data_IF_318711203136
#
_entry.id   IF_318711203136
#
_cell.length_a   1.000
_cell.length_b   1.000
_cell.length_c   1.000
_cell.angle_alpha   90.00
_cell.angle_beta   90.00
_cell.angle_gamma   90.00
#
_symmetry.space_group_name_H-M   'P 1'
#
loop_
_entity.id
_entity.type
_entity.pdbx_description
1 polymer ?
#
# COMPACT_ATOMS: atom_id res chain seq x y z
N UNK A 1 -15.69 20.06 -6.58
CA UNK A 1 -15.58 21.28 -8.26
C UNK A 1 -15.86 22.62 -8.35
N UNK A 2 -16.72 23.37 -7.67
CA UNK A 2 -17.26 24.54 -7.74
C UNK A 2 -16.04 25.58 -7.83
N UNK A 3 -14.65 25.00 -6.35
CA UNK A 3 -13.56 25.90 -6.39
C UNK A 3 -12.35 25.27 -7.52
N UNK A 4 -12.38 24.18 -7.53
CA UNK A 4 -11.62 23.70 -8.61
C UNK A 4 -11.69 22.41 -9.33
N UNK A 5 -11.01 22.26 -10.74
CA UNK A 5 -11.25 21.42 -11.66
C UNK A 5 -10.12 20.10 -11.23
N UNK A 6 -8.70 20.84 -10.28
CA UNK A 6 -8.08 19.46 -10.29
C UNK A 6 -8.52 18.43 -9.56
N UNK A 7 -8.72 17.26 -9.86
CA UNK A 7 -9.01 16.46 -9.21
C UNK A 7 -7.38 15.36 -8.38
N UNK A 8 -7.47 15.87 -6.96
CA UNK A 8 -6.80 15.57 -5.87
C UNK A 8 -6.41 13.98 -5.57
N UNK A 9 -7.57 13.45 -6.01
CA UNK A 9 -7.22 11.78 -6.07
C UNK A 9 -6.79 10.93 -7.56
N UNK A 10 -6.15 11.72 -8.11
CA UNK A 10 -5.92 11.04 -10.13
C UNK A 10 -4.51 11.83 -10.16
N UNK A 11 -4.81 13.04 -9.51
CA UNK A 11 -3.59 14.07 -10.28
C UNK A 11 -2.58 14.97 -9.20
N UNK A 12 -2.86 15.02 -7.96
CA UNK A 12 -2.32 15.09 -6.83
C UNK A 12 -1.28 14.08 -6.50
N UNK A 13 0.04 14.33 -6.84
CA UNK A 13 1.06 14.18 -6.48
C UNK A 13 1.76 14.34 -4.87
N UNK A 14 1.99 13.39 -4.11
CA UNK A 14 2.20 13.68 -2.63
C UNK A 14 3.36 12.28 -2.35
N UNK A 15 4.21 12.42 -1.27
CA UNK A 15 4.51 11.46 -0.61
C UNK A 15 3.57 10.18 0.43
N UNK A 16 3.71 9.63 0.00
CA UNK A 16 2.53 8.58 1.16
C UNK A 16 3.21 8.38 2.74
N UNK A 17 4.11 8.76 2.98
CA UNK A 17 5.22 8.09 3.81
C UNK A 17 4.95 6.70 4.07
N UNK A 18 5.23 6.54 5.69
CA UNK A 18 4.63 5.23 6.25
C UNK A 18 3.44 4.53 5.60
N UNK A 19 2.27 5.00 4.54
CA UNK A 19 1.55 4.39 4.14
C UNK A 19 2.40 3.44 2.83
N UNK A 20 3.68 3.42 2.67
CA UNK A 20 4.12 3.00 1.63
C UNK A 20 4.74 1.71 2.20
N UNK A 21 4.85 1.33 3.19
CA UNK A 21 5.58 0.41 4.19
C UNK A 21 5.48 -0.89 4.03
N UNK A 22 4.33 -1.17 4.06
CA UNK A 22 2.92 -2.43 3.86
C UNK A 22 4.18 -3.37 2.50
N UNK A 23 4.25 -2.80 1.21
CA UNK A 23 5.06 -3.50 0.51
C UNK A 23 6.69 -3.55 0.21
N UNK A 24 7.20 -2.35 1.02
CA UNK A 24 8.70 -3.21 1.41
C UNK A 24 8.78 -4.42 2.65
N UNK A 25 7.50 -4.54 3.59
CA UNK A 25 7.28 -5.79 4.06
C UNK A 25 6.89 -6.86 3.28
N UNK A 26 6.06 -6.55 2.55
CA UNK A 26 5.49 -7.52 1.42
C UNK A 26 6.59 -8.50 0.73
N UNK A 27 7.38 -7.55 0.25
CA UNK A 27 8.87 -8.07 -0.68
C UNK A 27 9.90 -9.02 0.18
N UNK A 28 9.83 -8.04 1.70
CA UNK A 28 10.63 -9.23 2.50
C UNK A 28 10.06 -9.90 2.82
N UNK A 29 8.70 -10.50 3.26
CA UNK A 29 7.99 -11.92 2.82
C UNK A 29 8.54 -12.96 1.94
N UNK A 30 8.20 -12.04 0.57
CA UNK A 30 9.00 -12.90 -0.86
C UNK A 30 10.21 -13.36 -0.81
N UNK A 31 11.04 -12.55 0.08
CA UNK A 31 12.53 -13.04 0.05
C UNK A 31 12.70 -14.01 1.32
N UNK A 32 12.50 -14.69 2.19
CA UNK A 32 12.76 -15.49 3.08
C UNK A 32 12.10 -14.85 4.49
N UNK A 33 11.96 -13.81 4.75
CA UNK A 33 11.06 -13.27 5.94
C UNK A 33 9.95 -13.56 6.31
N UNK A 34 9.66 -13.72 7.74
CA UNK A 34 8.38 -14.09 8.18
C UNK A 34 8.09 -12.65 9.14
N UNK A 35 6.51 -13.03 9.57
CA UNK A 35 6.25 -12.34 10.68
C UNK A 35 7.16 -12.29 11.76
N UNK A 36 7.61 -13.46 11.92
CA UNK A 36 8.56 -13.94 13.05
C UNK A 36 9.92 -13.45 13.23
N UNK A 37 10.57 -12.70 11.88
CA UNK A 37 11.73 -12.45 11.87
C UNK A 37 12.32 -11.45 12.40
N UNK A 38 13.51 -11.65 13.62
CA UNK A 38 13.92 -10.49 13.90
C UNK A 38 14.79 -9.04 13.38
N UNK A 39 14.78 -8.17 13.30
CA UNK A 39 15.08 -7.14 12.83
C UNK A 39 15.54 -5.83 13.44
N UNK A 40 16.31 -5.63 13.81
CA UNK A 40 17.24 -4.75 15.04
C UNK A 40 16.81 -3.28 14.72
N UNK A 41 16.19 -2.60 15.74
CA UNK A 41 15.45 -1.03 15.54
C UNK A 41 16.47 -0.19 16.92
N UNK A 42 17.70 -0.11 15.70
CA UNK A 42 19.00 0.82 16.81
C UNK A 42 19.43 1.69 15.44
N UNK A 43 20.28 2.88 15.95
CA UNK A 43 20.89 3.66 15.25
C UNK A 43 21.29 3.27 14.15
N UNK A 44 21.10 4.05 13.04
CA UNK A 44 21.82 3.81 11.41
C UNK A 44 22.33 4.92 10.75
N UNK A 45 22.99 4.95 10.32
CA UNK A 45 24.25 6.04 9.64
C UNK A 45 24.41 5.24 8.10
N UNK A 46 24.05 6.12 7.06
CA UNK A 46 23.84 5.62 5.50
C UNK A 46 24.68 6.96 5.17
N UNK A 47 25.77 6.33 3.57
CA UNK A 47 26.27 7.14 3.03
C UNK A 47 25.08 6.77 2.19
N UNK A 48 24.85 8.00 1.30
CA UNK A 48 23.97 7.75 -0.23
C UNK A 48 24.62 8.44 -1.30
N UNK A 49 25.78 8.03 -1.35
CA UNK A 49 26.80 8.59 -2.57
C UNK A 49 28.00 9.62 -2.11
N UNK A 50 28.94 9.56 -3.58
CA UNK A 50 29.87 10.34 -2.86
C UNK A 50 29.73 12.19 -2.34
N UNK A 51 28.05 12.55 -3.14
CA UNK A 51 28.17 14.11 -3.20
C UNK A 51 27.22 14.25 -2.10
N UNK A 52 26.32 13.13 -1.43
CA UNK A 52 25.55 13.40 -0.57
C UNK A 52 25.52 13.11 0.55
N UNK A 53 25.31 14.17 1.94
CA UNK A 53 25.52 14.28 3.06
C UNK A 53 24.63 12.68 4.09
N UNK A 54 25.91 12.50 4.91
CA UNK A 54 25.20 11.18 6.02
C UNK A 54 23.76 11.47 6.17
N UNK A 55 22.81 9.85 5.59
CA UNK A 55 21.76 10.00 6.02
C UNK A 55 21.68 9.78 7.26
N UNK A 56 20.68 10.38 8.14
CA UNK A 56 20.31 9.44 9.89
C UNK A 56 19.05 9.16 9.94
N UNK A 57 18.15 8.38 9.46
CA UNK A 57 16.79 7.88 9.57
C UNK A 57 16.64 8.22 11.21
N UNK A 58 15.34 8.39 11.62
CA UNK A 58 15.18 8.36 13.25
C UNK A 58 13.65 7.68 12.87
N UNK A 59 13.09 6.85 14.36
CA UNK A 59 12.02 6.64 14.34
C UNK A 59 11.22 7.83 14.85
N UNK A 60 9.89 7.83 14.48
CA UNK A 60 9.38 9.27 14.57
C UNK A 60 9.35 9.71 16.37
N UNK A 61 9.30 8.64 17.38
CA UNK A 61 9.43 8.78 18.78
C UNK A 61 11.08 9.46 18.82
N UNK A 62 11.90 8.86 18.56
CA UNK A 62 13.03 9.92 18.55
C UNK A 62 13.60 8.04 19.63
N UNK A 63 12.97 6.91 19.54
CA UNK A 63 13.49 5.81 20.20
C UNK A 63 13.86 4.65 19.56
N UNK A 64 14.42 3.96 20.86
CA UNK A 64 14.60 2.63 19.98
C UNK A 64 14.17 1.31 20.86
N UNK A 65 14.11 0.11 20.07
CA UNK A 65 13.95 -0.54 20.59
C UNK A 65 14.13 -2.03 20.79
N UNK A 66 15.71 -2.06 19.88
CA UNK A 66 16.36 -3.36 19.85
C UNK A 66 15.80 -4.58 19.13
N UNK A 67 16.33 -5.54 18.84
CA UNK A 67 15.74 -6.43 18.13
C UNK A 67 13.87 -6.61 18.31
N UNK A 68 13.50 -6.43 17.43
CA UNK A 68 11.77 -6.67 17.24
C UNK A 68 11.65 -7.57 16.02
N UNK A 69 10.31 -7.72 16.14
CA UNK A 69 9.75 -9.00 15.17
C UNK A 69 9.38 -8.36 14.11
N UNK A 70 9.51 -8.56 12.78
CA UNK A 70 9.09 -7.96 11.33
C UNK A 70 7.43 -7.96 11.74
N UNK A 71 6.72 -7.92 12.12
CA UNK A 71 5.51 -7.99 12.99
C UNK A 71 5.12 -6.59 13.37
N UNK A 72 5.84 -7.09 14.38
CA UNK A 72 6.06 -5.27 15.16
C UNK A 72 6.38 -4.18 14.88
N UNK A 73 7.43 -4.32 13.41
CA UNK A 73 8.34 -3.10 12.91
C UNK A 73 7.17 -2.48 11.76
N UNK A 74 6.44 -3.03 11.27
CA UNK A 74 4.76 -2.97 10.49
C UNK A 74 3.57 -1.84 11.63
N UNK A 75 3.37 -2.79 13.09
CA UNK A 75 2.67 -2.82 13.21
C UNK A 75 2.54 -0.98 13.98
N UNK A 76 3.67 -0.91 14.86
CA UNK A 76 4.35 0.32 15.12
C UNK A 76 4.72 1.15 14.34
N UNK A 77 5.03 0.97 13.00
CA UNK A 77 5.83 1.78 11.95
C UNK A 77 6.95 1.90 11.92
N UNK A 78 7.61 1.38 12.16
CA UNK A 78 9.14 1.50 12.80
C UNK A 78 10.16 1.47 11.10
N UNK A 79 10.64 3.42 11.80
CA UNK A 79 11.35 3.45 10.12
C UNK A 79 12.62 2.91 10.57
N UNK A 80 13.43 2.39 11.18
CA UNK A 80 14.91 2.10 11.22
C UNK A 80 14.81 0.73 10.48
N UNK A 81 13.83 -0.10 11.22
CA UNK A 81 13.31 -1.48 10.80
C UNK A 81 13.19 -2.28 9.21
N UNK A 82 12.26 -0.81 9.13
CA UNK A 82 12.16 -0.67 7.15
C UNK A 82 13.32 -0.36 6.69
N UNK A 83 14.28 0.32 7.26
CA UNK A 83 15.18 0.63 6.02
C UNK A 83 16.67 -0.21 6.27
N UNK A 84 16.69 -0.79 7.08
CA UNK A 84 17.33 -2.10 7.50
C UNK A 84 16.73 -2.97 6.52
N UNK A 85 15.40 -3.71 6.28
CA UNK A 85 15.29 -4.64 5.87
C UNK A 85 15.31 -3.98 3.86
N UNK A 86 15.03 -2.46 3.29
CA UNK A 86 15.06 -2.26 2.18
C UNK A 86 16.82 -2.30 1.77
N UNK A 87 17.78 -1.86 3.11
CA UNK A 87 19.07 -2.06 2.13
C UNK A 87 19.16 -3.50 1.95
N UNK A 88 18.78 -4.59 3.20
CA UNK A 88 19.21 -6.33 2.88
C UNK A 88 18.46 -6.39 1.63
N UNK A 89 16.99 -5.76 1.44
CA UNK A 89 16.54 -6.63 -0.45
C UNK A 89 17.25 -5.62 -1.34
N UNK A 90 17.64 -4.57 -1.35
CA UNK A 90 18.31 -3.79 -2.50
C UNK A 90 17.46 -3.00 -3.13
N UNK A 91 17.98 -1.66 -3.41
CA UNK A 91 16.84 -0.70 -3.95
C UNK A 91 16.25 -1.17 -5.32
N UNK A 92 17.01 -1.82 -6.21
CA UNK A 92 16.40 -2.26 -7.74
C UNK A 92 15.31 -2.95 -7.61
N UNK A 93 15.33 -3.88 -6.71
CA UNK A 93 14.22 -4.54 -6.53
C UNK A 93 12.93 -4.16 -5.64
N UNK A 94 13.20 -3.02 -4.79
CA UNK A 94 12.20 -2.26 -3.86
C UNK A 94 11.34 -1.22 -5.50
N UNK A 95 12.53 -0.93 -6.25
CA UNK A 95 11.78 0.24 -7.52
C UNK A 95 11.39 -0.77 -8.35
N UNK A 96 11.49 -1.61 -8.61
CA UNK A 96 10.74 -2.57 -9.58
C UNK A 96 9.55 -3.20 -9.33
N UNK A 97 9.74 -3.65 -7.93
CA UNK A 97 8.07 -3.77 -7.35
C UNK A 97 7.39 -2.95 -7.45
N UNK A 98 7.23 -1.54 -6.51
CA UNK A 98 6.70 -0.63 -6.74
C UNK A 98 6.18 -0.34 -8.02
N UNK A 99 7.47 -0.43 -9.26
CA UNK A 99 6.67 0.26 -10.71
C UNK A 99 5.58 -1.21 -10.85
N UNK A 100 5.75 -2.16 -10.87
CA UNK A 100 5.05 -3.12 -11.26
C UNK A 100 3.63 -3.29 -10.40
N UNK A 101 3.10 -2.40 -9.19
CA UNK A 101 2.26 -2.50 -8.24
C UNK A 101 1.80 -1.24 -8.84
N UNK A 102 2.29 -0.17 -10.36
CA UNK A 102 2.15 0.93 -10.28
C UNK A 102 1.66 1.71 -9.38
N UNK A 103 2.55 1.84 -8.20
CA UNK A 103 2.70 2.95 -7.07
C UNK A 103 3.64 4.53 -7.91
N UNK A 104 4.78 3.90 -8.25
CA UNK A 104 5.87 4.77 -8.68
C UNK A 104 5.87 4.69 -10.08
N UNK A 105 6.13 5.67 -10.72
CA UNK A 105 6.16 5.93 -11.98
C UNK A 105 7.80 5.76 -12.90
N UNK A 106 8.83 6.31 -11.65
CA UNK A 106 10.18 6.74 -11.93
C UNK A 106 11.13 7.39 -10.70
N UNK A 107 10.72 6.41 -9.49
CA UNK A 107 10.93 6.82 -8.30
C UNK A 107 13.20 6.98 -8.27
N UNK A 108 13.85 7.80 -7.71
CA UNK A 108 14.55 7.93 -7.43
C UNK A 108 14.92 6.60 -6.52
N UNK A 109 16.45 5.88 -7.08
CA UNK A 109 16.76 5.06 -6.54
C UNK A 109 17.74 5.43 -5.08
N UNK A 110 17.12 5.72 -4.30
CA UNK A 110 17.03 5.97 -2.47
C UNK A 110 16.97 5.10 -1.86
N UNK A 111 17.66 5.17 -0.60
CA UNK A 111 16.81 4.31 0.31
C UNK A 111 15.91 5.09 1.24
N UNK A 112 15.75 6.52 1.29
CA UNK A 112 14.25 7.50 1.58
C UNK A 112 13.19 6.38 0.75
N UNK A 113 13.22 5.91 -0.23
CA UNK A 113 11.59 6.01 -0.95
C UNK A 113 11.28 4.29 -0.46
N UNK A 114 11.94 3.69 0.78
CA UNK A 114 11.19 2.86 1.95
C UNK A 114 10.59 3.50 2.50
N UNK A 115 10.87 4.55 3.24
CA UNK A 115 9.91 5.34 3.97
C UNK A 115 8.80 6.58 3.35
N UNK A 116 8.20 6.21 1.94
CA UNK A 116 7.29 6.98 1.29
C UNK A 116 7.75 8.12 0.70
N UNK A 117 9.07 8.83 0.34
CA UNK A 117 9.76 10.13 -0.16
C UNK A 117 9.26 10.11 -1.37
N UNK A 118 9.08 8.89 -2.58
CA UNK A 118 8.59 9.52 -3.62
C UNK A 118 7.19 9.87 -3.63
N UNK A 119 6.97 10.37 -4.57
CA UNK A 119 5.70 10.92 -4.94
C UNK A 119 4.60 9.56 -5.88
N UNK A 120 3.42 9.72 -5.11
CA UNK A 120 2.62 9.15 -5.68
C UNK A 120 0.77 9.40 -5.63
N UNK A 121 -0.29 8.79 -6.13
CA UNK A 121 -1.58 9.72 -6.43
C UNK A 121 -2.30 8.88 -5.23
N UNK A 122 -3.46 9.05 -4.56
CA UNK A 122 -4.03 8.54 -3.60
C UNK A 122 -4.92 7.47 -4.41
N UNK A 123 -5.09 7.68 -5.64
CA UNK A 123 -5.52 6.75 -6.77
C UNK A 123 -4.75 5.44 -6.95
N UNK A 124 -3.32 5.44 -6.78
CA UNK A 124 -2.27 4.80 -7.37
C UNK A 124 -2.04 3.86 -6.42
N UNK A 125 -2.05 4.38 -4.77
CA UNK A 125 -1.90 4.17 -3.57
C UNK A 125 -2.38 2.97 -3.52
N UNK A 126 -4.11 3.46 -2.72
CA UNK A 126 -5.08 2.76 -2.91
C UNK A 126 -5.12 1.59 -3.31
N UNK A 127 -5.53 1.68 -5.15
CA UNK A 127 -4.94 0.19 -5.99
C UNK A 127 -4.25 -0.55 -5.58
N UNK A 128 -3.15 -0.21 -5.18
CA UNK A 128 -2.18 -1.34 -4.88
C UNK A 128 -2.38 -2.14 -3.47
N UNK A 129 -2.80 -1.22 -2.44
CA UNK A 129 -3.53 -2.09 -1.40
C UNK A 129 -4.58 -2.97 -1.54
N UNK A 130 -5.03 -2.63 -2.91
CA UNK A 130 -6.17 -4.14 -2.94
C UNK A 130 -5.83 -5.33 -3.39
N UNK A 131 -4.36 -5.22 -3.96
CA UNK A 131 -3.47 -6.56 -4.05
C UNK A 131 -3.29 -7.37 -2.69
N UNK A 132 -3.33 -6.76 -1.55
CA UNK A 132 -3.29 -7.45 -0.17
C UNK A 132 -4.71 -8.38 -0.23
N UNK A 133 -5.82 -7.65 -0.09
CA UNK A 133 -7.16 -8.71 0.18
C UNK A 133 -7.35 -9.59 -0.88
N UNK A 134 -6.80 -9.02 -2.15
CA UNK A 134 -6.99 -9.74 -3.82
C UNK A 134 -5.90 -11.31 -3.64
N UNK A 135 -5.45 -11.34 -2.73
CA UNK A 135 -4.52 -12.61 -2.76
C UNK A 135 -3.36 -12.43 -3.75
N UNK A 136 -2.90 -10.88 -3.68
CA UNK A 136 -1.67 -10.76 -4.25
C UNK A 136 -2.03 -10.59 -5.77
N UNK A 137 -2.79 -10.26 -6.09
CA UNK A 137 -3.26 -9.65 -7.50
C UNK A 137 -3.16 -8.32 -8.49
N UNK A 138 -2.90 -7.84 -8.63
CA UNK A 138 -2.75 -6.35 -9.37
C UNK A 138 -4.66 -6.25 -9.41
N UNK A 139 -4.71 -5.05 -8.96
CA UNK A 139 -6.06 -4.65 -9.52
C UNK A 139 -6.06 -3.46 -10.10
N UNK A 140 -6.51 -2.96 -11.05
CA UNK A 140 -6.86 -1.89 -12.16
C UNK A 140 -7.98 -1.10 -11.83
N UNK A 141 -8.27 0.04 -11.21
CA UNK A 141 -9.28 0.74 -10.98
C UNK A 141 -10.50 0.92 -12.32
N UNK A 142 -11.70 0.43 -12.29
CA UNK A 142 -12.35 0.61 -13.84
C UNK A 142 -13.35 1.68 -13.20
N UNK A 143 -13.33 2.91 -13.89
CA UNK A 143 -14.68 3.76 -13.83
C UNK A 143 -15.59 3.48 -14.87
N UNK A 144 -15.58 2.79 -15.94
CA UNK A 144 -16.71 2.29 -16.79
C UNK A 144 -16.30 0.83 -17.31
N UNK A 145 -17.87 0.66 -16.21
CA UNK A 145 -17.65 -0.98 -16.45
C UNK A 145 -18.08 -1.27 -17.93
N UNK A 146 -18.94 -0.74 -18.22
CA UNK A 146 -19.86 -1.45 -20.14
C UNK A 146 -20.34 0.27 -20.87
N UNK A 147 -20.25 -0.33 -21.87
CA UNK A 147 -21.13 1.32 -22.28
C UNK A 147 -21.87 0.24 -23.86
N UNK A 148 -23.31 0.67 -23.41
CA UNK A 148 -24.54 0.04 -24.43
C UNK A 148 -25.09 1.40 -25.63
N UNK A 149 -25.57 0.60 -27.01
CA UNK A 149 -26.19 1.81 -27.77
C UNK A 149 -27.93 1.65 -27.29
N UNK A 150 -28.00 2.42 -27.80
CA UNK A 150 -29.54 2.94 -27.74
C UNK A 150 -30.64 1.13 -27.82
N UNK A 151 -30.29 0.49 -28.61
CA UNK A 151 -30.27 -0.59 -28.55
C UNK A 151 -30.15 -2.13 -28.06
N UNK A 152 -29.71 -1.40 -26.80
CA UNK A 152 -28.59 -2.41 -26.11
C UNK A 152 -27.58 -3.16 -26.05
N UNK A 153 -27.07 -3.06 -27.30
CA UNK A 153 -25.94 -3.80 -28.27
C UNK A 153 -24.98 -3.31 -27.25
N UNK A 154 -23.81 -4.46 -26.35
CA UNK A 154 -22.46 -3.55 -26.33
C UNK A 154 -21.39 -3.30 -26.70
N UNK A 155 -21.01 -2.13 -27.01
CA UNK A 155 -20.12 -0.89 -27.61
C UNK A 155 -19.01 -1.32 -26.87
N UNK A 156 -18.72 -1.41 -25.73
CA UNK A 156 -17.58 -1.41 -24.89
C UNK A 156 -17.41 -2.25 -23.38
N UNK A 157 -16.89 -3.11 -23.64
CA UNK A 157 -16.99 -3.83 -22.29
C UNK A 157 -15.22 -4.39 -21.46
N UNK A 158 -15.54 -3.90 -19.93
CA UNK A 158 -13.93 -3.76 -19.63
C UNK A 158 -13.74 -5.44 -19.32
N UNK A 159 -14.61 -5.86 -18.94
CA UNK A 159 -14.62 -7.43 -18.76
C UNK A 159 -14.25 -8.22 -19.78
N UNK A 160 -13.03 -8.64 -19.75
CA UNK A 160 -12.76 -9.44 -20.96
C UNK A 160 -12.74 -11.11 -20.31
N UNK A 161 -12.73 -11.75 -19.09
CA UNK A 161 -12.70 -12.99 -19.09
C UNK A 161 -13.74 -13.84 -19.77
N UNK A 162 -13.07 -14.67 -20.02
CA UNK A 162 -14.30 -15.50 -20.84
C UNK A 162 -14.41 -17.22 -19.63
N UNK A 163 -15.93 -16.86 -19.80
CA UNK A 163 -16.76 -17.97 -19.07
C UNK A 163 -16.81 -19.05 -19.77
N UNK A 164 -15.68 -20.43 -19.74
CA UNK A 164 -16.02 -21.68 -20.15
C UNK A 164 -17.45 -22.74 -19.34
N UNK A 165 -17.94 -22.81 -20.62
CA UNK A 165 -19.37 -23.54 -20.01
C UNK A 165 -20.45 -22.76 -19.55
N UNK A 166 -20.17 -21.54 -19.54
CA UNK A 166 -21.81 -20.61 -19.16
C UNK A 166 -22.83 -20.52 -19.73
N UNK A 167 -22.99 -21.75 -21.02
CA UNK A 167 -24.00 -21.34 -22.15
C UNK A 167 -24.42 -22.93 -21.85
N UNK A 168 -24.48 -23.60 -21.02
CA UNK A 168 -24.87 -25.00 -20.71
C UNK A 168 -26.69 -24.74 -20.14
N UNK A 169 -27.36 -25.40 -20.54
CA UNK A 169 -28.97 -25.51 -20.38
C UNK A 169 -28.89 -26.09 -19.02
N UNK A 170 -28.36 -27.05 -18.47
CA UNK A 170 -28.56 -28.03 -17.34
C UNK A 170 -27.15 -27.64 -16.68
N UNK A 171 -27.06 -28.29 -15.62
CA UNK A 171 -25.56 -28.37 -14.48
C UNK A 171 -25.77 -29.62 -14.23
N UNK A 172 -26.76 -30.41 -14.63
CA UNK A 172 -26.78 -32.01 -13.49
C UNK A 172 -25.83 -32.75 -14.69
N UNK A 173 -25.00 -33.34 -13.39
CA UNK A 173 -23.68 -33.98 -13.72
C UNK A 173 -22.53 -33.32 -14.59
N UNK A 174 -22.66 -32.19 -14.71
CA UNK A 174 -21.54 -31.42 -16.04
C UNK A 174 -20.40 -30.48 -14.80
N UNK A 175 -19.33 -30.13 -15.45
CA UNK A 175 -18.34 -29.24 -14.76
C UNK A 175 -18.73 -27.92 -13.98
N UNK A 176 -18.42 -27.44 -13.63
CA UNK A 176 -18.79 -26.05 -13.01
C UNK A 176 -18.27 -24.96 -13.90
N UNK A 177 -19.19 -24.35 -14.67
CA UNK A 177 -18.81 -22.93 -15.31
C UNK A 177 -17.18 -22.14 -14.67
N UNK A 178 -16.07 -22.17 -15.57
CA UNK A 178 -15.28 -21.62 -14.72
C UNK A 178 -14.66 -20.03 -15.61
N UNK A 179 -14.72 -19.37 -14.79
CA UNK A 179 -14.10 -18.18 -15.54
C UNK A 179 -12.76 -17.83 -15.44
N UNK A 180 -11.97 -17.69 -16.43
CA UNK A 180 -10.93 -17.23 -16.76
C UNK A 180 -9.87 -16.50 -15.54
N UNK A 181 -8.88 -16.94 -14.85
CA UNK A 181 -8.21 -15.58 -14.10
C UNK A 181 -7.17 -14.97 -15.05
N UNK A 182 -7.10 -13.51 -15.25
CA UNK A 182 -6.35 -13.01 -16.21
C UNK A 182 -5.81 -12.07 -15.40
N UNK A 183 -5.97 -12.12 -13.91
CA UNK A 183 -5.03 -10.85 -13.62
C UNK A 183 -3.81 -11.17 -13.50
N UNK A 184 -2.58 -10.51 -12.85
CA UNK A 184 -1.52 -10.06 -12.90
C UNK A 184 -0.94 -10.26 -11.24
N UNK A 185 -0.39 -11.69 -11.01
CA UNK A 185 -0.42 -12.16 -9.89
C UNK A 185 1.35 -11.60 -9.44
N UNK A 186 1.20 -10.28 -8.29
CA UNK A 186 2.59 -9.57 -8.27
C UNK A 186 3.22 -10.60 -6.90
N UNK A 187 2.29 -10.84 -6.15
CA UNK A 187 2.95 -11.61 -5.01
C UNK A 187 2.42 -12.38 -4.52
N UNK A 188 3.03 -14.05 -3.58
CA UNK A 188 2.41 -15.26 -3.60
C UNK A 188 0.81 -14.94 -2.21
N UNK A 189 -0.30 -15.50 -2.30
CA UNK A 189 -1.92 -15.22 -1.64
C UNK A 189 -1.00 -16.07 -0.38
N UNK A 190 -0.20 -16.74 0.20
CA UNK A 190 0.35 -16.79 1.30
C UNK A 190 1.32 -15.33 1.48
N UNK A 191 2.08 -14.63 0.86
CA UNK A 191 1.97 -13.07 1.54
C UNK A 191 1.23 -12.20 1.69
N UNK A 192 0.23 -12.04 0.75
CA UNK A 192 -1.24 -11.74 0.88
C UNK A 192 -1.44 -11.42 2.44
N UNK A 193 -2.15 -12.76 2.40
CA UNK A 193 -2.80 -12.92 3.81
C UNK A 193 -1.87 -12.74 4.80
N UNK A 194 -0.54 -12.68 5.23
CA UNK A 194 0.20 -12.39 6.27
C UNK A 194 0.92 -10.93 6.11
N UNK A 195 0.60 -10.23 4.93
CA UNK A 195 1.19 -8.61 5.27
C UNK A 195 -0.90 -8.05 6.22
N UNK A 196 -1.63 -8.90 5.58
CA UNK A 196 -2.96 -8.55 5.63
C UNK A 196 -3.17 -8.92 6.93
N UNK A 197 -3.02 -9.88 7.85
CA UNK A 197 -2.89 -10.09 9.79
C UNK A 197 -1.84 -9.38 10.01
N UNK A 198 -0.94 -8.78 9.54
CA UNK A 198 -0.41 -7.72 9.91
C UNK A 198 -0.76 -5.88 10.52
N UNK A 199 -1.46 -6.14 8.93
CA UNK A 199 -1.85 -4.31 8.77
C UNK A 199 -3.28 -4.48 9.78
N UNK A 200 -4.27 -6.05 9.97
CA UNK A 200 -4.75 -5.35 11.07
C UNK A 200 -4.57 -5.65 12.63
N UNK A 201 -3.14 -5.78 12.52
CA UNK A 201 -2.27 -5.35 14.14
C UNK A 201 -2.32 -4.62 13.87
N UNK A 202 -2.03 -3.51 12.75
CA UNK A 202 -1.65 -2.09 13.04
C UNK A 202 -2.98 -1.16 13.54
N UNK A 203 -4.18 -1.67 13.24
CA UNK A 203 -5.52 -1.72 13.85
C UNK A 203 -5.80 -1.99 15.66
N UNK A 204 -5.55 -3.13 15.63
CA UNK A 204 -6.09 -3.60 16.82
C UNK A 204 -5.13 -3.29 18.12
N UNK A 205 -3.50 -3.41 17.80
CA UNK A 205 -2.85 -2.21 18.89
C UNK A 205 -1.47 -1.70 18.36
N UNK A 206 -1.48 -1.42 17.09
CA UNK A 206 -0.73 -0.61 16.15
C UNK A 206 -0.83 0.94 16.39
N UNK A 207 -0.98 1.76 15.21
CA UNK A 207 -0.84 3.25 14.99
C UNK A 207 -2.38 3.45 14.45
N UNK A 208 -2.87 2.82 14.27
CA UNK A 208 -4.47 2.70 13.66
C UNK A 208 -5.62 2.63 14.97
N UNK A 209 -4.87 2.37 15.67
CA UNK A 209 -5.89 2.20 17.18
C UNK A 209 -6.78 2.14 17.21
N UNK A 210 -7.28 4.16 17.14
CA UNK A 210 -8.50 4.52 17.01
C UNK A 210 -9.51 4.21 16.36
N UNK A 211 -9.45 3.10 15.49
CA UNK A 211 -10.31 2.64 14.55
C UNK A 211 -10.71 1.22 14.76
N UNK A 212 -9.87 0.45 16.64
CA UNK A 212 -10.53 -0.71 16.90
C UNK A 212 -11.81 -0.90 17.33
N UNK A 213 -12.56 0.25 17.92
CA UNK A 213 -14.13 0.30 17.94
C UNK A 213 -14.85 0.33 16.81
N UNK A 214 -14.87 0.23 15.77
CA UNK A 214 -15.85 0.19 14.50
C UNK A 214 -15.58 -1.34 14.53
N UNK A 215 -16.78 -2.05 14.71
CA UNK A 215 -17.06 -3.30 15.02
C UNK A 215 -16.98 -4.02 13.15
N UNK A 216 -15.76 -4.37 12.58
CA UNK A 216 -15.67 -4.10 11.24
C UNK A 216 -14.52 -5.00 11.60
N UNK A 217 -13.77 -6.02 10.81
CA UNK A 217 -12.98 -7.03 10.25
C UNK A 217 -12.03 -5.83 9.13
N UNK A 218 -11.48 -5.51 9.56
CA UNK A 218 -10.47 -4.08 8.87
C UNK A 218 -8.86 -4.41 8.87
N UNK A 219 -8.05 -4.18 8.16
CA UNK A 219 -6.67 -3.89 7.79
C UNK A 219 -6.53 -2.46 7.37
N UNK A 220 -5.38 -1.99 7.76
CA UNK A 220 -4.87 -0.63 7.27
C UNK A 220 -3.23 -0.19 8.06
N UNK A 221 -3.25 0.93 7.11
CA UNK A 221 -1.94 1.91 7.24
C UNK A 221 -1.83 3.33 7.51
N UNK A 222 -1.40 3.73 8.57
CA UNK A 222 -1.09 5.16 8.70
C UNK A 222 0.13 5.80 7.90
N UNK A 223 0.08 6.84 7.22
CA UNK A 223 1.21 7.35 6.85
C UNK A 223 1.40 9.20 7.46
N UNK A 224 2.21 9.34 7.46
CA UNK A 224 2.78 10.69 7.88
C UNK A 224 3.85 11.32 7.48
N UNK A 225 4.20 12.60 6.59
CA UNK A 225 5.37 12.95 5.85
C UNK A 225 6.26 13.95 7.06
N UNK A 226 7.16 14.00 6.89
CA UNK A 226 8.17 14.56 7.80
C UNK A 226 7.88 16.03 7.19
N UNK A 227 7.69 16.69 8.56
CA UNK A 227 7.06 17.96 9.39
C UNK A 227 5.11 18.03 9.35
N UNK A 228 4.80 16.71 9.64
CA UNK A 228 3.69 16.42 9.21
C UNK A 228 2.87 17.52 7.93
N UNK A 229 3.15 17.26 7.11
CA UNK A 229 2.60 18.19 5.98
C UNK A 229 1.69 17.73 5.23
N UNK A 230 1.80 16.28 4.94
CA UNK A 230 0.54 14.99 4.42
C UNK A 230 0.34 13.82 5.49
N UNK A 231 -1.00 13.68 5.74
CA UNK A 231 -1.28 12.69 6.33
C UNK A 231 -2.14 11.75 5.44
N UNK A 232 -1.68 10.21 5.47
CA UNK A 232 -2.72 9.03 4.70
C UNK A 232 -3.66 8.18 5.92
N UNK A 233 -4.39 7.42 5.45
CA UNK A 233 -4.80 6.24 6.09
C UNK A 233 -5.39 5.57 4.67
N UNK A 234 -4.57 4.49 4.13
CA UNK A 234 -5.18 3.59 3.54
C UNK A 234 -6.24 2.39 4.60
N UNK A 235 -6.90 2.22 4.37
CA UNK A 235 -8.10 0.94 5.37
C UNK A 235 -8.60 -0.07 3.81
N UNK A 236 -8.83 -1.02 4.57
CA UNK A 236 -9.35 -1.83 3.77
C UNK A 236 -10.34 -3.20 4.36
N UNK A 237 -11.36 -3.56 3.77
CA UNK A 237 -12.25 -5.27 4.22
C UNK A 237 -12.35 -5.80 3.58
N UNK A 238 -12.44 -7.18 3.32
CA UNK A 238 -13.01 -8.36 2.38
C UNK A 238 -13.31 -7.67 1.00
N UNK A 239 -14.19 -6.18 0.94
CA UNK A 239 -15.17 -5.86 -0.16
C UNK A 239 -14.87 -4.65 -0.31
N UNK A 240 -14.41 -3.36 0.59
CA UNK A 240 -14.11 -2.69 0.39
C UNK A 240 -12.58 -1.77 0.56
N UNK A 241 -11.98 -1.02 -0.14
CA UNK A 241 -10.80 -0.55 0.35
C UNK A 241 -11.08 1.02 -0.25
N UNK A 242 -10.23 1.77 1.01
CA UNK A 242 -10.84 3.12 1.60
C UNK A 242 -9.40 3.85 1.73
N UNK A 243 -9.19 4.72 0.57
CA UNK A 243 -7.81 5.85 1.07
C UNK A 243 -8.44 7.59 1.65
N UNK A 244 -7.50 7.35 2.25
CA UNK A 244 -8.14 8.94 2.90
C UNK A 244 -6.64 9.35 2.85
N UNK A 245 -6.49 11.18 2.52
CA UNK A 245 -5.55 12.35 2.08
C UNK A 245 -5.48 13.34 2.94
N UNK A 246 -5.33 13.91 3.96
CA UNK A 246 -5.15 15.07 4.17
C UNK A 246 -3.96 15.93 4.07
N UNK A 247 -3.95 17.16 3.38
CA UNK A 247 -2.95 18.11 3.25
C UNK A 247 -3.57 19.17 2.55
N UNK A 248 -2.16 20.18 2.46
CA UNK A 248 -2.51 21.47 1.47
C UNK A 248 -2.13 21.36 0.06
N UNK A 249 -2.61 22.41 -1.02
CA UNK A 249 -1.99 22.38 -2.29
C UNK A 249 -0.78 22.39 -2.03
N UNK A 250 -0.60 23.55 -1.62
CA UNK A 250 0.96 24.22 -1.29
C UNK A 250 1.25 23.63 0.28
N UNK A 251 2.25 22.77 0.52
CA UNK A 251 2.90 21.87 1.31
C UNK A 251 3.11 22.61 2.34
N UNK A 252 2.37 23.07 3.21
CA UNK A 252 2.77 23.44 4.82
C UNK A 252 1.83 22.12 6.06
N UNK A 253 2.89 22.60 7.19
CA UNK A 253 2.18 21.73 8.83
C UNK A 253 1.20 21.57 8.54
N UNK A 254 0.47 20.43 8.83
CA UNK A 254 -1.01 20.84 9.60
C UNK A 254 -0.76 20.90 11.03
N UNK A 255 0.02 21.00 11.95
CA UNK A 255 0.32 21.12 13.09
C UNK A 255 0.85 20.18 13.53
N UNK A 256 1.96 20.17 14.73
CA UNK A 256 2.65 19.27 15.56
C UNK A 256 2.32 17.97 15.54
N UNK A 257 1.10 17.65 15.79
CA UNK A 257 0.23 16.51 16.68
C UNK A 257 -0.79 15.79 15.63
N UNK A 258 -0.77 16.55 14.43
CA UNK A 258 -1.46 16.23 12.89
C UNK A 258 -0.41 14.89 12.77
N UNK A 259 -1.38 13.60 12.61
CA UNK A 259 -0.76 12.74 12.17
C UNK A 259 -2.07 11.48 11.36
N UNK A 260 -1.22 10.47 10.33
CA UNK A 260 -2.32 9.57 9.93
C UNK A 260 -2.96 8.76 10.79
N UNK A 261 -3.03 8.68 11.98
CA UNK A 261 -3.80 8.38 13.03
C UNK A 261 -4.97 9.21 13.18
N UNK A 262 -5.07 10.69 13.32
CA UNK A 262 -5.73 11.27 14.28
C UNK A 262 -6.52 12.41 12.87
N UNK A 263 -6.08 12.45 11.80
CA UNK A 263 -6.38 13.57 10.87
C UNK A 263 -7.15 12.96 9.39
N UNK A 264 -6.29 11.63 9.60
CA UNK A 264 -6.97 10.96 8.21
C UNK A 264 -7.92 9.69 8.18
#
# INVERSE_FOLDING_TARGET
>A
FKKSEFNRVSQALRQPGSAFKPFIYALALENNYSPSTLVLDAPLVLEQGSDLKMWQPENYGKKFYGPSTLRMGLEKSRNLMTVRIAQDLGLKKIVNFSKKLGIYDNPNELLSISLGSAETTLLKLTSAYCSFVNGGKLVKPILIDRIQDSEGNTIFNTEKRECKKCNQISFLNKEVPKISDNFNQIFTPETAYQITSMLEGVIQRGTGRKLKNINLDMAGKTGTTNKNTDTWFIGFTSKLAIGVYVGFDNPKSLGKYETGAKTA
#
